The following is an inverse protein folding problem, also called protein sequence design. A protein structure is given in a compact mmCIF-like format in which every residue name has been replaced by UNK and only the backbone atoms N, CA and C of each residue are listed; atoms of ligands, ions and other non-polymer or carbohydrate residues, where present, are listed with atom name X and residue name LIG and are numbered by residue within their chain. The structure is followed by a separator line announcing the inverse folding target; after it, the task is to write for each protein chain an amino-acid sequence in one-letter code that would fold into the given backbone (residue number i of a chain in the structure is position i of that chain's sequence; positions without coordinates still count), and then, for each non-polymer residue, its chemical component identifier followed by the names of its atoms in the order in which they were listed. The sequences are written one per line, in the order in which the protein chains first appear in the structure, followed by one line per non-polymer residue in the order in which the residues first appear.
data_IF_268561358690
#
_entry.id   IF_268561358690
#
_cell.length_a   1.000
_cell.length_b   1.000
_cell.length_c   1.000
_cell.angle_alpha   90.00
_cell.angle_beta   90.00
_cell.angle_gamma   90.00
#
_symmetry.space_group_name_H-M   'P 1'
#
loop_
_entity.id
_entity.type
_entity.pdbx_description
1 polymer ?
#
# COMPACT_ATOMS: atom_id res chain seq x y z
N UNK A 1 -0.96 12.45 -12.18
CA UNK A 1 -0.69 10.76 -12.27
C UNK A 1 -1.41 10.15 -11.15
N UNK A 2 -1.16 8.90 -11.71
CA UNK A 2 -1.83 8.26 -9.88
C UNK A 2 -0.65 7.39 -9.52
N UNK A 3 -0.81 7.10 -8.18
CA UNK A 3 0.23 7.28 -7.06
C UNK A 3 -0.11 5.74 -6.30
N UNK A 4 0.37 4.47 -6.39
CA UNK A 4 -0.72 3.64 -5.58
C UNK A 4 0.34 3.56 -4.29
N UNK A 5 -0.41 3.34 -3.13
CA UNK A 5 -0.60 3.90 -1.54
C UNK A 5 -0.19 2.24 -0.99
N UNK A 6 0.32 1.71 -0.42
CA UNK A 6 1.38 0.47 0.07
C UNK A 6 0.83 0.37 1.50
N UNK A 7 0.31 -0.25 1.92
CA UNK A 7 0.80 -0.81 3.38
C UNK A 7 1.69 0.28 4.71
N UNK A 8 2.83 0.11 3.89
CA UNK A 8 4.43 0.42 4.61
C UNK A 8 3.49 2.07 4.83
N UNK A 9 3.50 2.82 3.55
CA UNK A 9 3.37 4.34 3.74
C UNK A 9 1.76 4.83 5.02
N UNK A 10 1.27 3.95 4.80
CA UNK A 10 -0.55 3.85 5.70
C UNK A 10 0.02 3.92 6.96
N UNK A 11 0.92 2.79 7.28
CA UNK A 11 1.35 3.00 8.75
C UNK A 11 2.30 4.03 9.20
N UNK A 12 3.18 4.54 8.41
CA UNK A 12 4.14 5.40 8.73
C UNK A 12 3.14 6.60 8.69
N UNK A 13 2.27 7.11 7.86
CA UNK A 13 1.45 8.18 8.39
C UNK A 13 0.15 8.26 10.04
N UNK A 14 0.13 7.02 9.98
CA UNK A 14 -0.94 6.45 11.94
C UNK A 14 0.16 6.69 12.57
N UNK A 15 1.77 6.00 12.44
CA UNK A 15 2.15 5.61 13.86
C UNK A 15 3.21 6.89 14.23
N UNK A 16 3.27 8.06 14.50
CA UNK A 16 3.88 8.91 14.91
C UNK A 16 5.08 8.92 15.37
N UNK A 17 5.38 7.95 15.95
CA UNK A 17 6.79 7.53 16.53
C UNK A 17 7.25 6.39 16.10
N UNK A 18 7.18 5.88 14.52
CA UNK A 18 7.32 5.83 13.29
C UNK A 18 8.63 6.83 12.89
N UNK A 19 9.76 6.15 12.97
CA UNK A 19 11.06 7.01 12.06
C UNK A 19 10.60 7.60 10.55
N UNK A 20 9.73 6.83 9.93
CA UNK A 20 9.42 7.16 8.23
C UNK A 20 8.24 8.57 8.54
N UNK A 21 7.53 8.59 9.86
CA UNK A 21 6.20 9.46 9.99
C UNK A 21 6.38 10.77 9.47
N UNK A 22 7.21 11.39 9.72
CA UNK A 22 8.33 12.80 9.26
C UNK A 22 8.11 12.87 7.57
N UNK A 23 8.49 11.95 6.84
CA UNK A 23 8.93 11.64 5.59
C UNK A 23 7.72 10.97 4.79
N UNK A 24 6.57 10.45 5.45
CA UNK A 24 5.31 10.04 4.99
C UNK A 24 4.56 11.31 4.99
N UNK A 25 4.45 12.08 6.28
CA UNK A 25 3.41 13.60 5.77
C UNK A 25 4.32 14.50 4.95
N UNK A 26 5.52 14.72 5.08
CA UNK A 26 5.87 15.49 3.45
C UNK A 26 5.57 14.34 2.36
N UNK A 27 5.34 13.61 2.01
CA UNK A 27 5.47 13.02 0.80
C UNK A 27 3.89 13.91 0.41
N UNK A 28 3.26 13.19 1.13
CA UNK A 28 1.52 13.07 1.33
C UNK A 28 1.07 14.61 1.18
N UNK A 29 1.80 15.51 2.26
CA UNK A 29 1.77 16.95 1.25
C UNK A 29 2.01 17.06 0.06
N UNK A 30 3.14 16.50 -0.20
CA UNK A 30 3.90 16.81 -1.96
C UNK A 30 2.47 16.36 -3.05
N UNK A 31 2.33 15.10 -2.51
CA UNK A 31 1.47 14.22 -3.52
C UNK A 31 0.21 15.20 -3.70
N UNK A 32 -0.18 16.35 -3.18
CA UNK A 32 -2.14 17.33 -3.09
C UNK A 32 -1.70 17.20 -4.32
N UNK A 33 -2.82 16.96 -4.63
CA UNK A 33 -3.53 16.87 -5.93
C UNK A 33 -3.20 15.69 -7.07
N UNK A 34 -2.56 14.85 -6.88
CA UNK A 34 -2.34 13.41 -6.90
C UNK A 34 -3.24 12.40 -6.90
N UNK A 35 -4.07 11.39 -7.66
CA UNK A 35 -4.31 10.82 -7.80
C UNK A 35 -3.76 9.91 -6.93
N UNK A 36 -4.28 9.26 -5.30
CA UNK A 36 -3.93 8.33 -4.63
C UNK A 36 -4.47 7.28 -4.54
N UNK A 37 -3.78 6.13 -5.16
CA UNK A 37 -4.59 4.38 -5.77
C UNK A 37 -4.10 3.58 -4.43
N UNK A 38 -5.00 2.52 -3.81
CA UNK A 38 -4.85 1.38 -2.96
C UNK A 38 -5.77 0.49 -3.44
N UNK A 39 -5.78 -0.74 -2.89
CA UNK A 39 -6.51 -1.56 -3.33
C UNK A 39 -6.79 -2.51 -1.66
N UNK A 40 -8.14 -3.19 -1.67
CA UNK A 40 -8.80 -3.40 -0.34
C UNK A 40 -7.82 -4.37 0.14
N UNK A 41 -6.81 -5.04 -0.80
CA UNK A 41 -6.30 -6.12 0.94
C UNK A 41 -5.11 -5.43 1.20
N UNK A 42 -4.70 -3.91 0.73
CA UNK A 42 -3.72 -3.61 1.61
C UNK A 42 -4.62 -2.82 2.69
N UNK A 43 -6.19 -2.25 2.67
CA UNK A 43 -6.62 -2.21 4.18
C UNK A 43 -7.31 -3.19 4.74
N UNK A 44 -7.01 -4.53 4.33
CA UNK A 44 -7.54 -5.39 5.51
C UNK A 44 -6.02 -5.77 6.03
N UNK A 45 -4.47 -6.13 5.61
CA UNK A 45 -3.33 -5.80 5.95
C UNK A 45 -3.15 -4.72 6.81
N UNK A 46 -3.38 -3.65 6.46
CA UNK A 46 -2.95 -2.43 7.31
C UNK A 46 -3.83 -2.22 8.22
N UNK A 47 -5.54 -2.48 8.01
CA UNK A 47 -6.33 -2.66 9.44
C UNK A 47 -5.94 -3.44 10.77
N UNK A 48 -5.85 -4.46 9.71
CA UNK A 48 -5.47 -5.59 11.19
C UNK A 48 -3.75 -5.46 11.81
N UNK A 49 -2.59 -4.81 11.22
CA UNK A 49 -1.68 -4.59 11.82
C UNK A 49 -1.59 -3.07 12.52
N UNK A 50 -2.21 -2.01 12.40
CA UNK A 50 -2.63 -0.89 12.71
C UNK A 50 -3.71 -1.17 14.53
N UNK A 51 -4.24 -2.10 13.99
CA UNK A 51 -5.05 -2.34 15.58
C UNK A 51 -4.82 -3.31 16.32
N UNK A 52 -3.82 -4.28 15.89
CA UNK A 52 -2.59 -5.00 16.61
C UNK A 52 -1.99 -4.35 17.67
N UNK A 53 -1.55 -3.07 16.85
CA UNK A 53 -0.20 -2.57 17.11
C UNK A 53 -0.15 -1.14 17.79
N UNK A 54 -1.10 -0.52 17.31
CA UNK A 54 -1.42 1.05 17.56
C UNK A 54 -2.89 1.34 18.31
N UNK A 55 -3.75 0.25 18.34
CA UNK A 55 -4.82 -0.06 18.95
C UNK A 55 -6.01 0.53 18.15
N UNK A 56 -7.40 0.06 18.61
CA UNK A 56 -8.65 0.46 18.08
C UNK A 56 -8.80 1.92 17.75
N UNK A 57 -8.02 3.38 18.32
CA UNK A 57 -7.82 4.46 17.68
C UNK A 57 -7.28 4.67 16.35
N UNK A 58 -6.58 4.30 16.10
CA UNK A 58 -5.66 4.29 14.70
C UNK A 58 -6.23 3.48 13.97
N UNK A 59 -6.95 1.98 14.24
CA UNK A 59 -7.38 1.71 13.31
C UNK A 59 -8.36 2.29 12.97
N UNK A 60 -9.65 3.21 13.26
CA UNK A 60 -10.61 3.60 13.49
C UNK A 60 -10.06 4.56 12.54
N UNK A 61 -8.88 5.57 12.78
CA UNK A 61 -8.60 6.81 11.94
C UNK A 61 -7.58 6.10 10.60
N UNK A 62 -7.67 5.22 10.69
CA UNK A 62 -7.19 4.37 8.90
C UNK A 62 -8.35 4.53 8.02
N UNK A 63 -9.70 3.89 8.35
CA UNK A 63 -10.55 3.22 8.14
C UNK A 63 -12.08 4.67 7.76
N UNK A 64 -12.05 5.59 8.76
CA UNK A 64 -12.94 6.38 8.56
C UNK A 64 -12.74 7.98 7.97
N UNK A 65 -11.32 8.04 8.00
CA UNK A 65 -10.77 9.12 7.68
C UNK A 65 -9.30 8.94 6.46
N UNK A 66 -8.42 8.38 6.42
CA UNK A 66 -7.29 7.88 5.56
C UNK A 66 -7.51 7.07 4.20
N UNK A 67 -8.43 6.38 4.74
CA UNK A 67 -9.03 5.14 3.54
C UNK A 67 -10.21 5.72 2.90
N UNK A 68 -11.02 6.89 3.10
CA UNK A 68 -12.06 7.14 2.43
C UNK A 68 -11.18 8.48 1.35
N UNK A 69 -9.89 8.60 2.16
CA UNK A 69 -9.06 9.90 1.05
C UNK A 69 -8.74 9.32 -0.24
N UNK A 70 -8.90 7.95 -0.45
CA UNK A 70 -8.00 7.13 -1.39
C UNK A 70 -8.85 6.26 -2.33
N UNK A 71 -8.55 6.64 -3.64
CA UNK A 71 -9.27 5.35 -4.91
C UNK A 71 -9.36 4.05 -4.32
N UNK A 72 -9.87 3.20 -3.81
CA UNK A 72 -9.74 2.02 -3.48
C UNK A 72 -10.25 1.06 -4.77
N UNK A 73 -9.57 0.50 -5.13
CA UNK A 73 -9.34 -0.69 -6.38
C UNK A 73 -9.63 -2.16 -5.80
N UNK A 74 -11.02 -2.65 -6.34
CA UNK A 74 -11.38 -3.87 -5.63
C UNK A 74 -10.73 -4.67 -6.20
N UNK A 75 -9.63 -5.78 -5.69
CA UNK A 75 -9.36 -6.97 -6.21
C UNK A 75 -10.11 -8.16 -6.91
N UNK A 76 -10.68 -7.87 -8.34
CA UNK A 76 -11.47 -9.21 -8.43
C UNK A 76 -10.68 -10.38 -8.35
N UNK A 77 -11.36 -11.52 -9.08
CA UNK A 77 -10.96 -12.61 -9.40
C UNK A 77 -9.61 -13.00 -10.42
N UNK A 78 -9.28 -12.37 -11.21
CA UNK A 78 -9.01 -12.73 -12.34
C UNK A 78 -7.54 -11.88 -11.77
N UNK A 79 -7.34 -10.89 -11.01
CA UNK A 79 -6.50 -10.48 -9.95
C UNK A 79 -5.75 -10.82 -9.34
N UNK A 80 -6.32 -11.75 -8.61
CA UNK A 80 -6.23 -12.48 -7.11
C UNK A 80 -5.79 -13.85 -7.41
N UNK A 81 -5.95 -14.54 -8.82
CA UNK A 81 -5.35 -15.47 -9.40
C UNK A 81 -4.22 -15.61 -9.98
N UNK A 82 -4.24 -14.23 -10.60
CA UNK A 82 -2.79 -13.67 -11.26
C UNK A 82 -1.60 -13.74 -9.88
N UNK A 83 -1.69 -12.56 -9.28
CA UNK A 83 -0.76 -12.24 -8.11
C UNK A 83 -0.79 -13.85 -7.40
N UNK A 84 -1.57 -15.02 -6.83
CA UNK A 84 -1.24 -15.96 -6.18
C UNK A 84 -0.38 -16.65 -7.10
N UNK A 85 -0.78 -16.73 -8.49
CA UNK A 85 0.04 -17.74 -9.35
C UNK A 85 1.52 -17.19 -9.78
N UNK A 86 1.64 -15.69 -9.15
CA UNK A 86 2.52 -15.29 -9.15
C UNK A 86 3.78 -15.63 -8.62
N UNK A 87 3.47 -15.60 -7.11
CA UNK A 87 3.31 -15.55 -5.22
C UNK A 87 3.85 -17.10 -5.06
N UNK A 88 3.45 -18.17 -5.75
CA UNK A 88 3.26 -19.36 -5.72
C UNK A 88 4.94 -19.79 -6.77
N UNK A 89 5.20 -19.22 -8.08
CA UNK A 89 5.93 -18.63 -8.76
C UNK A 89 7.32 -18.46 -7.92
N UNK A 90 7.36 -17.39 -7.32
CA UNK A 90 8.24 -16.78 -5.77
C UNK A 90 8.23 -17.12 -4.92
N UNK A 91 7.59 -18.61 -4.16
CA UNK A 91 6.97 -18.59 -2.66
C UNK A 91 8.44 -18.51 -1.94
N UNK A 92 9.53 -19.10 -1.97
CA UNK A 92 10.85 -18.99 -1.62
C UNK A 92 11.39 -17.43 -1.29
N UNK A 93 10.64 -16.35 -2.25
CA UNK A 93 10.83 -14.88 -1.83
C UNK A 93 9.99 -14.34 -0.94
N UNK A 94 10.65 -13.08 -0.17
CA UNK A 94 10.36 -11.90 0.95
C UNK A 94 8.58 -11.57 0.67
N UNK A 95 8.28 -11.20 -0.20
CA UNK A 95 7.18 -10.71 -0.51
C UNK A 95 6.14 -11.01 -0.37
N UNK A 96 5.29 -10.73 0.56
CA UNK A 96 3.71 -11.18 1.20
C UNK A 96 3.10 -11.61 -0.18
N UNK A 97 1.33 -12.50 -0.28
CA UNK A 97 0.97 -12.27 -1.38
C UNK A 97 0.36 -10.83 -1.35
N UNK A 98 -0.02 -9.68 -0.42
CA UNK A 98 -0.66 -8.50 -0.70
C UNK A 98 0.74 -7.56 -1.42
N UNK A 99 1.58 -8.13 -1.15
CA UNK A 99 2.58 -7.36 -2.19
C UNK A 99 2.53 -7.70 -4.06
N UNK A 100 2.44 -8.79 -4.18
CA UNK A 100 2.53 -9.80 -5.27
C UNK A 100 0.95 -9.20 -6.06
N UNK A 101 -0.32 -9.13 -4.83
CA UNK A 101 -1.40 -8.43 -5.86
C UNK A 101 -1.01 -6.69 -5.97
N UNK A 102 -0.11 -6.35 -4.88
CA UNK A 102 -0.37 -4.61 -5.56
C UNK A 102 0.85 -4.45 -6.60
N UNK A 103 1.15 -5.30 -7.17
CA UNK A 103 2.57 -5.52 -8.13
C UNK A 103 1.62 -5.51 -9.78
N UNK A 104 0.60 -6.50 -9.65
CA UNK A 104 -0.25 -7.10 -10.25
C UNK A 104 -1.75 -6.06 -10.63
N UNK A 105 -2.15 -5.22 -9.46
CA UNK A 105 -3.01 -3.76 -9.40
C UNK A 105 -2.28 -2.53 -10.25
N UNK A 106 -0.60 -1.92 -9.74
CA UNK A 106 0.09 -1.70 -10.18
C UNK A 106 0.19 -1.54 -11.76
N UNK A 107 0.64 -2.54 -12.52
CA UNK A 107 0.57 -3.18 -13.43
C UNK A 107 -0.34 -2.84 -14.48
N UNK A 108 -1.63 -3.83 -14.17
CA UNK A 108 -3.38 -3.63 -14.84
C UNK A 108 -3.35 -2.24 -15.05
N UNK A 109 -3.12 -1.05 -14.16
CA UNK A 109 -3.69 0.29 -13.73
C UNK A 109 -2.91 1.29 -14.69
N UNK A 110 -1.61 0.69 -15.29
CA UNK A 110 -0.46 1.44 -15.60
C UNK A 110 0.60 2.32 -14.58
N UNK A 111 0.05 2.02 -13.53
CA UNK A 111 0.70 2.85 -12.34
C UNK A 111 2.11 2.42 -12.27
N UNK A 112 3.15 3.45 -12.42
CA UNK A 112 4.49 3.00 -12.24
C UNK A 112 5.27 3.61 -11.00
N UNK A 113 4.67 3.94 -9.85
CA UNK A 113 5.31 4.76 -8.57
C UNK A 113 4.19 4.73 -7.62
N UNK A 114 4.92 3.84 -6.46
CA UNK A 114 4.54 3.39 -4.95
C UNK A 114 4.85 4.57 -4.27
N UNK A 115 3.77 5.05 -3.25
CA UNK A 115 4.10 5.77 -1.70
C UNK A 115 4.15 4.42 -1.07
N UNK A 116 5.13 3.99 -0.77
CA UNK A 116 5.64 2.85 0.34
C UNK A 116 7.40 2.83 0.23
N UNK A 117 7.34 2.30 1.20
CA UNK A 117 9.10 2.15 1.95
C UNK A 117 9.65 0.85 1.76
N UNK A 118 9.16 -0.31 1.24
CA UNK A 118 9.52 -1.26 0.94
C UNK A 118 10.37 -1.49 -0.48
N UNK A 119 11.53 -2.09 -0.32
CA UNK A 119 12.67 -2.26 -1.50
C UNK A 119 11.91 -3.09 -2.62
N UNK A 120 10.77 -4.24 -2.10
CA UNK A 120 10.58 -5.21 -2.95
C UNK A 120 9.89 -4.70 -4.04
N UNK A 121 9.30 -3.21 -4.27
CA UNK A 121 8.33 -2.46 -5.21
C UNK A 121 9.61 -2.15 -6.57
N UNK A 122 10.69 -1.97 -5.79
CA UNK A 122 11.68 -1.74 -6.78
C UNK A 122 12.56 -2.62 -7.49
N UNK A 123 12.53 -4.08 -6.61
CA UNK A 123 12.92 -4.94 -6.84
C UNK A 123 11.81 -5.48 -8.32
N UNK A 124 11.09 -4.93 -8.39
CA UNK A 124 9.76 -5.06 -9.52
C UNK A 124 9.60 -4.30 -10.57
N UNK A 125 10.29 -3.18 -10.53
CA UNK A 125 10.66 -2.23 -11.85
C UNK A 125 9.88 -1.25 -10.46
N UNK A 126 9.06 -0.95 -9.93
CA UNK A 126 8.33 0.08 -9.74
C UNK A 126 9.31 1.24 -9.14
N UNK A 127 9.25 2.88 -9.19
CA UNK A 127 9.92 4.06 -8.44
C UNK A 127 8.93 3.83 -6.92
N UNK A 128 9.73 4.52 -5.95
CA UNK A 128 8.98 4.39 -4.83
C UNK A 128 9.13 6.18 -4.28
N UNK A 129 7.90 6.74 -3.63
CA UNK A 129 8.18 8.25 -3.01
C UNK A 129 7.81 8.05 -1.62
N UNK A 130 8.44 8.63 -0.63
CA UNK A 130 9.69 9.09 -1.15
C UNK A 130 10.84 7.61 -1.21
#
# INVERSE_FOLDING_TARGET
MSIFVDTSALLALLDRDDDMHEGAAAAMRALRGESLVTHNYILVEAAAITHRRLGGGAARDLLEDLAPALTVLWVDEQTHQAAVSAFLAAVRRRPSLVDWVSFEVMRRSEIETAFAFDRDFVAQGFRTVP
#
